data_IF_725755965473
#
_entry.id   IF_725755965473
#
_cell.length_a   1.000
_cell.length_b   1.000
_cell.length_c   1.000
_cell.angle_alpha   90.00
_cell.angle_beta   90.00
_cell.angle_gamma   90.00
#
_symmetry.space_group_name_H-M   'P 1'
#
loop_
_entity.id
_entity.type
_entity.pdbx_description
1 polymer ?
#
# COMPACT_ATOMS: atom_id res chain seq x y z
N UNK A 1 -2.84 4.71 -15.82
CA UNK A 1 -3.21 6.34 -15.92
C UNK A 1 -2.59 7.20 -16.52
N UNK A 2 -3.06 8.37 -16.84
CA UNK A 2 -2.48 9.49 -17.50
C UNK A 2 -1.73 9.99 -16.63
N UNK A 3 -1.28 11.31 -16.55
CA UNK A 3 -0.43 12.06 -16.00
C UNK A 3 -0.64 12.67 -15.04
N UNK A 4 -1.89 13.47 -15.77
CA UNK A 4 -2.93 14.66 -14.61
C UNK A 4 -3.28 13.76 -13.73
N UNK A 5 -4.13 12.13 -13.92
CA UNK A 5 -4.51 11.74 -12.90
C UNK A 5 -3.19 11.56 -11.74
N UNK A 6 -2.15 10.73 -12.38
CA UNK A 6 -1.34 10.31 -11.43
C UNK A 6 -0.74 12.01 -10.52
N UNK A 7 -0.47 13.19 -10.81
CA UNK A 7 -0.09 14.30 -10.61
C UNK A 7 -1.05 14.69 -9.10
N UNK A 8 -2.75 14.21 -9.75
CA UNK A 8 -3.06 14.68 -8.70
C UNK A 8 -3.38 13.79 -7.35
N UNK A 9 -3.20 12.38 -7.59
CA UNK A 9 -2.86 10.90 -6.60
C UNK A 9 -1.99 11.48 -5.73
N UNK A 10 -1.05 12.19 -6.54
CA UNK A 10 0.81 12.61 -5.60
C UNK A 10 0.39 13.84 -4.74
N UNK A 11 -0.57 14.71 -5.31
CA UNK A 11 -0.97 15.88 -4.60
C UNK A 11 -1.84 15.52 -3.39
N UNK A 12 -2.48 14.64 -3.14
CA UNK A 12 -3.14 13.67 -2.44
C UNK A 12 -2.60 12.97 -1.27
N UNK A 13 -1.17 12.61 -1.74
CA UNK A 13 -0.98 11.57 -0.75
C UNK A 13 0.08 12.58 -0.07
N UNK A 14 0.56 13.45 -0.80
CA UNK A 14 1.66 14.36 0.08
C UNK A 14 0.43 15.30 1.30
N UNK A 15 -0.84 15.58 0.98
CA UNK A 15 -1.57 16.38 2.08
C UNK A 15 -2.10 15.25 3.11
N UNK A 16 -1.93 14.05 2.41
CA UNK A 16 -2.63 12.92 3.49
C UNK A 16 -1.50 12.80 4.77
N UNK A 17 -0.08 12.69 4.38
CA UNK A 17 0.88 12.63 4.79
C UNK A 17 1.41 13.72 5.97
N UNK A 18 0.42 15.06 5.38
CA UNK A 18 0.78 16.17 6.72
C UNK A 18 -0.06 16.20 7.66
N UNK A 19 -1.09 15.58 7.39
CA UNK A 19 -2.15 15.28 7.99
C UNK A 19 -2.20 13.77 9.21
N UNK A 20 -1.53 12.88 8.40
CA UNK A 20 -1.20 12.28 9.85
C UNK A 20 -0.57 11.95 10.36
N UNK A 21 0.87 13.15 9.56
CA UNK A 21 2.30 13.49 10.66
C UNK A 21 2.23 14.59 11.49
N UNK A 22 0.79 15.23 11.96
CA UNK A 22 0.54 15.99 12.53
C UNK A 22 -1.02 15.34 13.35
N UNK A 23 -0.34 14.03 13.79
CA UNK A 23 -1.04 12.98 14.48
C UNK A 23 -0.58 11.94 15.03
N UNK A 24 1.31 12.05 14.60
CA UNK A 24 2.13 11.34 15.33
C UNK A 24 2.02 9.99 14.49
N UNK A 25 1.96 10.20 13.53
CA UNK A 25 1.35 9.02 12.66
C UNK A 25 2.41 8.70 10.91
N UNK A 26 2.78 8.11 10.82
CA UNK A 26 3.46 7.67 9.25
C UNK A 26 2.53 6.99 8.32
N UNK A 27 2.60 7.01 6.63
CA UNK A 27 1.92 6.68 6.17
C UNK A 27 2.39 5.32 5.28
N UNK A 28 2.41 4.16 5.20
CA UNK A 28 2.43 3.28 4.33
C UNK A 28 1.02 3.46 2.92
N UNK A 29 1.50 3.50 1.95
CA UNK A 29 0.86 3.60 0.87
C UNK A 29 1.21 2.43 0.14
N UNK A 30 0.49 1.59 -1.02
CA UNK A 30 0.53 0.59 -1.96
C UNK A 30 -0.85 0.02 -2.57
N UNK A 31 -0.44 -0.42 -3.77
CA UNK A 31 -1.32 -1.00 -4.58
C UNK A 31 -0.63 -2.21 -5.09
N UNK A 32 -1.83 -3.44 -5.37
CA UNK A 32 -1.67 -4.69 -5.65
C UNK A 32 -2.86 -4.52 -7.31
N UNK A 33 -2.15 -4.88 -8.30
CA UNK A 33 -2.21 -5.21 -9.58
C UNK A 33 -2.37 -7.24 -9.89
N UNK A 34 -2.59 -7.48 -9.57
CA UNK A 34 -2.58 -8.94 -9.59
C UNK A 34 -3.67 -9.52 -11.01
N UNK A 35 -4.99 -9.42 -10.79
CA UNK A 35 -6.10 -9.22 -12.21
C UNK A 35 -6.15 -8.56 -12.96
N UNK A 36 -5.22 -8.38 -13.79
CA UNK A 36 -5.05 -7.71 -14.95
C UNK A 36 -6.26 -7.81 -15.78
N UNK A 37 -6.09 -9.33 -16.33
CA UNK A 37 -7.20 -9.71 -16.97
C UNK A 37 -8.72 -10.10 -17.27
N UNK A 38 -9.02 -9.12 -15.87
CA UNK A 38 -10.29 -9.40 -15.52
C UNK A 38 -10.67 -7.18 -15.53
N UNK A 39 -10.02 -6.34 -15.94
CA UNK A 39 -9.44 -5.09 -15.84
C UNK A 39 -10.19 -4.81 -14.13
N UNK A 40 -9.74 -4.78 -13.41
CA UNK A 40 -9.98 -4.08 -12.17
C UNK A 40 -9.71 -2.72 -11.94
N UNK A 41 -10.48 -2.08 -11.07
CA UNK A 41 -10.36 -0.42 -10.72
C UNK A 41 -8.97 -0.59 -9.93
N UNK A 42 -7.91 0.74 -10.13
CA UNK A 42 -7.08 1.07 -9.44
C UNK A 42 -7.05 1.15 -8.20
N UNK A 43 -6.63 0.78 -7.15
CA UNK A 43 -7.06 1.16 -5.86
C UNK A 43 -5.39 1.31 -5.23
N UNK A 44 -5.39 2.57 -4.56
CA UNK A 44 -4.51 3.15 -3.73
C UNK A 44 -4.63 2.88 -2.69
N UNK A 45 -4.11 2.26 -1.43
CA UNK A 45 -4.41 1.93 -0.09
C UNK A 45 -3.42 2.74 0.77
N UNK A 46 -3.93 4.03 1.66
CA UNK A 46 -3.32 4.55 2.61
C UNK A 46 -3.76 4.14 3.92
N UNK A 47 -2.61 3.73 4.58
CA UNK A 47 -2.65 2.99 5.53
C UNK A 47 -1.82 3.56 6.69
N UNK A 48 -1.98 4.71 7.57
CA UNK A 48 -1.30 5.28 8.70
C UNK A 48 -1.39 4.39 10.09
N UNK A 49 0.11 4.68 10.25
CA UNK A 49 0.66 3.52 11.33
C UNK A 49 1.22 4.24 12.30
N UNK A 50 1.72 4.17 13.35
CA UNK A 50 2.78 4.66 14.33
C UNK A 50 3.71 4.72 13.58
N UNK A 51 4.72 6.20 14.27
CA UNK A 51 5.62 6.54 13.36
C UNK A 51 7.11 5.64 13.33
N UNK A 52 6.98 5.04 14.96
CA UNK A 52 7.50 3.95 15.09
C UNK A 52 7.68 2.88 14.12
N UNK A 53 6.75 2.28 13.86
CA UNK A 53 6.31 1.30 12.71
C UNK A 53 6.69 1.74 11.52
N UNK A 54 6.50 3.03 11.32
CA UNK A 54 7.13 3.57 9.55
C UNK A 54 7.78 3.52 9.59
N UNK A 55 8.90 3.79 10.89
CA UNK A 55 10.54 3.87 10.54
C UNK A 55 11.05 2.34 10.09
N UNK A 56 10.33 1.15 10.55
CA UNK A 56 10.90 0.20 10.39
C UNK A 56 10.04 -0.51 9.30
N UNK A 57 9.04 -0.35 8.76
CA UNK A 57 8.34 -0.73 7.94
C UNK A 57 8.83 -0.98 6.35
N UNK A 58 10.11 -0.62 5.72
CA UNK A 58 10.67 -0.74 5.17
C UNK A 58 11.17 -1.66 4.41
N UNK A 59 12.08 -2.37 5.92
CA UNK A 59 13.18 -3.61 6.53
C UNK A 59 12.11 -4.62 5.99
N UNK A 60 10.90 -4.53 6.89
CA UNK A 60 9.62 -5.79 6.57
C UNK A 60 9.19 -6.31 5.59
N UNK A 61 8.94 -4.85 4.48
CA UNK A 61 8.51 -4.88 3.26
C UNK A 61 9.58 -5.26 2.26
N UNK A 62 10.66 -5.06 2.30
CA UNK A 62 11.63 -5.69 1.55
C UNK A 62 12.21 -7.30 1.97
N UNK A 63 12.30 -7.39 3.32
CA UNK A 63 12.31 -8.52 3.57
C UNK A 63 10.85 -9.95 3.30
N UNK A 64 9.71 -9.39 3.24
CA UNK A 64 8.79 -10.42 2.97
C UNK A 64 9.00 -10.37 1.00
N UNK A 65 9.31 -9.48 0.39
CA UNK A 65 8.81 -9.39 -0.83
C UNK A 65 10.40 -9.99 -1.68
N UNK A 66 11.43 -10.07 -0.71
CA UNK A 66 12.51 -11.17 -1.30
C UNK A 66 12.22 -12.99 -0.82
N UNK A 67 10.98 -13.15 -0.27
CA UNK A 67 10.96 -14.24 0.64
C UNK A 67 9.32 -14.83 0.17
N UNK A 68 9.10 -13.86 -0.88
CA UNK A 68 7.42 -14.23 -1.35
C UNK A 68 7.75 -14.88 -3.20
N UNK A 69 7.25 -15.93 -2.76
CA UNK A 69 6.87 -16.56 -4.29
C UNK A 69 7.97 -17.59 -4.71
N UNK A 70 8.13 -17.92 -5.28
CA UNK A 70 9.56 -19.03 -5.69
C UNK A 70 10.53 -17.91 -5.51
N UNK A 71 11.83 -18.76 -5.40
CA UNK A 71 13.40 -18.49 -5.27
C UNK A 71 13.87 -18.15 -6.68
N UNK A 72 13.09 -18.95 -7.66
CA UNK A 72 13.62 -18.68 -9.14
C UNK A 72 12.83 -17.91 -9.52
N UNK A 73 12.86 -16.92 -9.97
CA UNK A 73 12.04 -15.50 -10.54
C UNK A 73 12.88 -15.17 -11.73
N UNK A 74 12.23 -14.91 -12.44
CA UNK A 74 13.06 -14.40 -14.60
C UNK A 74 12.89 -12.69 -13.97
N UNK A 75 12.28 -12.46 -13.13
CA UNK A 75 12.31 -10.49 -13.10
C UNK A 75 13.48 -10.38 -11.70
N UNK A 76 13.68 -9.43 -11.04
CA UNK A 76 14.43 -9.27 -9.85
C UNK A 76 13.22 -8.91 -8.88
N UNK A 77 13.61 -10.03 -7.65
CA UNK A 77 11.87 -9.54 -6.64
C UNK A 77 11.91 -8.81 -6.02
N UNK A 78 12.98 -7.45 -6.22
CA UNK A 78 12.97 -6.05 -5.02
C UNK A 78 13.49 -5.76 -6.46
N UNK A 79 12.33 -4.42 -6.82
CA UNK A 79 12.76 -3.37 -7.78
C UNK A 79 12.40 -1.84 -6.66
N UNK A 80 13.69 -1.43 -6.37
CA UNK A 80 13.49 -0.14 -5.93
C UNK A 80 13.01 1.09 -6.90
N UNK A 81 12.38 1.39 -6.06
CA UNK A 81 11.43 2.82 -6.89
C UNK A 81 12.32 4.52 -6.80
N UNK A 82 13.69 3.78 -5.54
CA UNK A 82 13.84 5.37 -5.90
C UNK A 82 14.32 6.37 -7.13
N UNK A 83 14.04 7.48 -7.15
CA UNK A 83 14.09 8.08 -8.82
C UNK A 83 13.20 8.09 -9.59
N UNK A 84 12.15 7.11 -9.58
CA UNK A 84 11.27 6.54 -10.32
C UNK A 84 10.10 6.08 -9.80
N UNK A 85 9.20 6.66 -10.69
CA UNK A 85 7.42 5.92 -9.98
C UNK A 85 7.43 3.93 -10.60
N UNK A 86 6.70 3.66 -10.40
CA UNK A 86 6.03 2.27 -10.34
C UNK A 86 6.21 1.90 -12.13
N UNK A 87 5.32 3.08 -12.93
CA UNK A 87 4.53 2.96 -14.03
C UNK A 87 6.17 2.86 -14.93
N UNK A 88 7.12 3.41 -14.75
CA UNK A 88 8.54 3.49 -15.49
C UNK A 88 9.65 1.95 -14.72
N UNK A 89 9.49 1.76 -13.45
CA UNK A 89 9.92 0.51 -12.92
C UNK A 89 9.47 -0.81 -13.85
N UNK A 90 8.13 -1.06 -13.87
CA UNK A 90 7.02 -2.15 -14.26
C UNK A 90 7.08 -2.02 -15.23
N UNK A 91 7.08 -3.41 -16.64
CA UNK A 91 7.18 -2.91 -17.64
C UNK A 91 5.56 -3.14 -18.20
N UNK A 92 4.30 -2.73 -18.74
CA UNK A 92 2.77 -2.66 -19.08
C UNK A 92 2.87 -4.07 -19.06
N UNK A 93 1.30 -4.02 -18.61
CA UNK A 93 0.38 -5.42 -18.38
C UNK A 93 0.79 -6.56 -17.19
N UNK A 94 2.23 -6.20 -16.99
CA UNK A 94 2.30 -7.52 -16.04
C UNK A 94 1.99 -7.04 -14.59
N UNK A 95 1.37 -8.43 -13.75
CA UNK A 95 1.32 -8.27 -12.62
C UNK A 95 1.81 -7.40 -11.70
N UNK A 96 1.79 -6.73 -10.55
CA UNK A 96 2.83 -6.28 -9.65
C UNK A 96 2.28 -5.91 -8.25
N UNK A 97 2.80 -5.56 -7.73
CA UNK A 97 2.96 -4.94 -6.44
C UNK A 97 3.76 -3.83 -6.17
N UNK A 98 3.52 -3.21 -5.60
CA UNK A 98 3.92 -1.29 -5.17
C UNK A 98 3.66 -0.83 -3.88
N UNK A 99 4.61 -0.53 -3.11
CA UNK A 99 4.22 0.07 -1.77
C UNK A 99 5.83 1.36 -1.73
N UNK A 100 5.03 2.39 -1.11
CA UNK A 100 5.95 3.71 -0.44
C UNK A 100 5.73 4.19 0.78
N UNK A 101 6.13 4.57 1.24
CA UNK A 101 6.66 4.96 2.44
C UNK A 101 6.50 6.47 3.12
N UNK A 102 5.32 7.12 3.36
CA UNK A 102 5.25 8.25 3.30
C UNK A 102 5.14 8.72 1.59
N UNK A 103 5.77 10.06 1.77
CA UNK A 103 6.54 10.68 0.75
C UNK A 103 7.97 9.87 0.07
N UNK A 104 8.45 8.69 0.81
CA UNK A 104 10.08 8.24 0.55
C UNK A 104 9.68 7.18 -0.60
N UNK A 105 10.10 7.29 -1.30
CA UNK A 105 9.58 5.84 -2.83
C UNK A 105 9.79 4.32 -1.95
N UNK A 106 9.36 3.58 -2.36
CA UNK A 106 9.31 2.46 -1.02
C UNK A 106 9.83 1.23 -2.68
N UNK A 107 9.25 0.49 -3.24
CA UNK A 107 9.49 -1.09 -3.75
C UNK A 107 8.76 -1.54 -4.41
N UNK A 108 8.80 -1.79 -5.81
CA UNK A 108 8.05 -2.66 -6.42
C UNK A 108 8.53 -4.53 -6.72
N UNK A 109 7.50 -4.82 -7.20
CA UNK A 109 7.60 -6.61 -7.15
C UNK A 109 6.58 -6.87 -8.24
N UNK A 110 6.93 -7.71 -9.74
CA UNK A 110 6.23 -8.15 -10.54
C UNK A 110 5.76 -9.49 -10.02
N UNK A 111 4.80 -9.89 -10.10
CA UNK A 111 3.94 -11.19 -9.42
C UNK A 111 3.94 -11.71 -10.67
N UNK A 112 5.09 -12.98 -10.25
CA UNK A 112 5.17 -13.99 -11.39
C UNK A 112 4.28 -15.21 -11.43
N UNK A 113 4.07 -15.74 -9.91
CA UNK A 113 2.95 -17.02 -9.74
C UNK A 113 1.94 -16.17 -8.72
N UNK A 114 0.87 -15.43 -9.50
CA UNK A 114 -0.23 -15.32 -9.07
C UNK A 114 -1.18 -16.11 -8.05
N UNK A 115 -0.95 -17.27 -7.96
CA UNK A 115 -1.60 -18.20 -7.06
C UNK A 115 -0.68 -19.12 -5.45
N UNK A 116 0.30 -18.17 -5.31
CA UNK A 116 1.13 -18.04 -4.40
C UNK A 116 1.47 -16.31 -3.94
N UNK A 117 1.10 -15.32 -4.83
CA UNK A 117 1.12 -14.09 -4.23
C UNK A 117 -0.20 -14.02 -3.54
N UNK A 118 -0.57 -13.66 -2.32
CA UNK A 118 -1.69 -13.50 -1.37
C UNK A 118 -2.06 -11.50 -2.13
N UNK A 119 -3.29 -11.97 -2.30
CA UNK A 119 -3.80 -10.73 -2.59
C UNK A 119 -3.97 -9.33 -1.03
N UNK A 120 -3.35 -9.98 0.28
CA UNK A 120 -3.85 -9.26 1.25
C UNK A 120 -2.19 -9.23 1.74
N UNK A 121 -1.28 -9.35 0.83
CA UNK A 121 0.00 -9.53 1.19
C UNK A 121 0.76 -8.31 1.95
N UNK A 122 -0.07 -6.71 1.16
CA UNK A 122 0.36 -5.80 1.91
C UNK A 122 0.18 -6.22 3.69
N UNK A 123 -1.40 -6.04 3.96
CA UNK A 123 -2.39 -6.16 5.14
C UNK A 123 -1.49 -7.28 6.08
N UNK A 124 -1.16 -8.63 5.67
CA UNK A 124 -0.49 -9.47 6.59
C UNK A 124 1.05 -8.51 7.14
N UNK A 125 1.45 -8.21 6.38
CA UNK A 125 3.05 -7.46 7.31
C UNK A 125 2.24 -6.35 7.66
N UNK A 126 1.14 -5.43 7.80
CA UNK A 126 1.15 -4.15 8.41
C UNK A 126 0.46 -4.59 9.54
N UNK A 127 -0.26 -5.98 9.59
CA UNK A 127 -0.86 -6.50 10.71
C UNK A 127 0.13 -6.97 11.33
N UNK A 128 0.71 -7.83 11.12
CA UNK A 128 2.00 -8.34 11.92
C UNK A 128 2.87 -7.43 12.25
N UNK A 129 3.56 -6.45 11.97
CA UNK A 129 3.94 -5.12 12.33
C UNK A 129 3.02 -4.52 13.68
N UNK A 130 1.89 -4.45 13.84
CA UNK A 130 1.21 -3.69 14.67
C UNK A 130 0.49 -4.95 15.80
N UNK A 131 0.72 -6.19 15.70
CA UNK A 131 0.36 -7.11 16.48
C UNK A 131 -1.30 -7.72 16.45
N UNK A 132 -1.91 -6.96 15.06
CA UNK A 132 -3.27 -7.09 15.22
C UNK A 132 -3.90 -8.47 14.83
N UNK A 133 -5.16 -8.82 14.89
CA UNK A 133 -5.38 -9.90 14.82
C UNK A 133 -5.79 -10.57 13.47
N UNK A 134 -5.00 -11.46 13.11
CA UNK A 134 -5.48 -11.74 11.58
C UNK A 134 -6.55 -12.30 11.22
N UNK A 135 -8.09 -12.27 11.95
CA UNK A 135 -9.27 -11.75 11.41
C UNK A 135 -10.21 -10.62 10.73
N UNK A 136 -9.00 -9.30 11.85
CA UNK A 136 -9.11 -7.99 10.55
C UNK A 136 -8.71 -7.67 9.43
N UNK A 137 -8.05 -8.81 8.72
CA UNK A 137 -7.80 -8.51 7.28
C UNK A 137 -7.84 -9.76 6.34
N UNK A 138 -7.60 -11.00 6.80
CA UNK A 138 -8.08 -12.40 6.36
C UNK A 138 -9.36 -12.73 6.06
N UNK A 139 -10.17 -11.83 7.10
CA UNK A 139 -12.11 -12.06 6.52
C UNK A 139 -12.75 -10.59 6.85
N UNK A 140 -12.19 -9.57 5.85
CA UNK A 140 -13.43 -8.40 5.99
C UNK A 140 -14.77 -9.11 6.18
N UNK A 141 -14.87 -8.71 7.22
CA UNK A 141 -16.75 -8.76 7.99
C UNK A 141 -17.24 -7.49 7.48
N UNK A 142 -18.30 -7.12 7.11
CA UNK A 142 -18.83 -6.13 6.43
C UNK A 142 -19.06 -5.37 7.72
N UNK A 143 -18.76 -4.27 7.96
CA UNK A 143 -18.86 -3.38 9.00
C UNK A 143 -20.28 -2.83 8.96
N UNK A 144 -21.25 -2.72 10.10
CA UNK A 144 -22.17 -1.92 10.18
C UNK A 144 -22.64 -0.90 9.58
N UNK A 145 -23.64 -0.12 8.81
CA UNK A 145 -24.03 1.25 8.32
C UNK A 145 -24.12 2.02 9.27
N UNK A 146 -23.91 2.03 10.68
CA UNK A 146 -23.82 2.66 11.88
C UNK A 146 -22.26 2.62 11.72
N UNK A 147 -21.30 2.06 11.84
CA UNK A 147 -19.85 1.95 12.30
C UNK A 147 -19.09 2.56 10.87
N UNK A 148 -19.85 2.70 9.52
CA UNK A 148 -19.40 3.13 8.64
C UNK A 148 -19.07 4.84 8.58
N UNK A 149 -20.69 4.83 8.69
CA UNK A 149 -21.07 6.19 9.58
C UNK A 149 -20.16 6.87 10.53
N UNK A 150 -19.85 6.26 11.41
CA UNK A 150 -19.02 6.65 12.46
C UNK A 150 -17.57 6.60 11.58
N UNK A 151 -17.10 6.10 11.45
CA UNK A 151 -15.69 5.85 10.88
C UNK A 151 -15.45 7.29 9.71
N UNK A 152 -16.61 7.17 8.65
CA UNK A 152 -16.40 8.32 7.82
C UNK A 152 -16.66 9.73 8.02
N UNK A 153 -17.15 9.81 8.83
CA UNK A 153 -17.57 11.10 9.55
C UNK A 153 -16.18 11.76 10.41
N UNK A 154 -15.30 10.77 11.73
CA UNK A 154 -13.94 10.74 12.02
C UNK A 154 -13.16 11.13 11.01
N UNK A 155 -13.16 10.69 9.79
CA UNK A 155 -11.64 10.74 8.38
C UNK A 155 -12.05 12.32 8.27
N UNK A 156 -13.58 12.44 8.09
CA UNK A 156 -13.73 13.88 7.35
C UNK A 156 -13.51 15.29 8.61
N UNK A 157 -13.88 14.49 9.86
CA UNK A 157 -13.14 15.86 11.17
C UNK A 157 -11.51 16.04 10.71
N UNK A 158 -11.05 14.79 10.92
CA UNK A 158 -9.49 14.95 10.62
C UNK A 158 -9.13 15.61 9.97
N UNK A 159 -9.75 15.02 8.31
CA UNK A 159 -9.27 16.31 7.15
C UNK A 159 -9.17 17.25 7.17
N UNK A 160 -10.84 17.90 7.75
CA UNK A 160 -10.84 19.14 7.77
C UNK A 160 -10.16 20.12 9.33
N UNK A 161 -9.65 19.12 10.04
CA UNK A 161 -8.90 19.95 11.61
C UNK A 161 -7.20 19.83 10.86
N UNK A 162 -7.07 19.82 9.68
CA UNK A 162 -5.50 20.15 9.08
C UNK A 162 -5.56 20.28 7.67
N UNK A 163 -6.68 20.58 7.01
CA UNK A 163 -6.54 21.80 5.31
C UNK A 163 -7.21 22.84 5.54
#
# INVERSE_FOLDING_TARGET
MNNNVYHLCYNLRKNLVKIFAAEDEDVIFFECASNLDRFPHMQLHCVPVPTETGEVAPIYFKKAIMECESEWSSNKKVVDLKGKNVRKAIPKGLPYFAVDFGMQPGYAHVIEEKRLFPNNFAQEIIGGMLDIDHSKWRKLHKDSEENIQKKATYLKNLLQKHL
#
